data_IF_884978526774
#
_entry.id   IF_884978526774
#
_cell.length_a   1.000
_cell.length_b   1.000
_cell.length_c   1.000
_cell.angle_alpha   90.00
_cell.angle_beta   90.00
_cell.angle_gamma   90.00
#
_symmetry.space_group_name_H-M   'P 1'
#
loop_
_entity.id
_entity.type
_entity.pdbx_description
1 polymer ?
#
# COMPACT_ATOMS: atom_id res chain seq x y z
N UNK A 1 -10.05 -24.44 6.48
CA UNK A 1 -10.06 -23.30 5.91
C UNK A 1 -8.85 -22.58 6.26
N UNK A 2 -8.01 -22.60 7.47
CA UNK A 2 -7.10 -22.05 8.14
C UNK A 2 -6.03 -22.95 7.36
N UNK A 3 -5.73 -24.44 7.60
CA UNK A 3 -4.49 -24.84 6.88
C UNK A 3 -4.18 -24.71 5.39
N UNK A 4 -5.61 -24.22 4.81
CA UNK A 4 -5.08 -23.68 3.33
C UNK A 4 -4.80 -22.51 3.35
N UNK A 5 -5.27 -21.40 4.14
CA UNK A 5 -4.14 -20.43 5.08
C UNK A 5 -3.02 -20.00 4.64
N UNK A 6 -2.96 -20.95 6.11
CA UNK A 6 -1.32 -21.42 6.54
C UNK A 6 -0.16 -22.20 5.14
N UNK A 7 -0.45 -22.90 5.13
CA UNK A 7 -0.06 -23.43 3.72
C UNK A 7 0.32 -22.37 1.97
N UNK A 8 -0.36 -21.64 2.11
CA UNK A 8 -0.26 -20.25 1.24
C UNK A 8 0.46 -19.13 1.99
N UNK A 9 0.15 -18.96 2.67
CA UNK A 9 0.82 -17.89 3.58
C UNK A 9 2.57 -18.28 3.58
N UNK A 10 2.83 -19.51 3.89
CA UNK A 10 3.82 -20.03 4.14
C UNK A 10 4.50 -20.05 2.66
N UNK A 11 4.44 -20.50 1.76
CA UNK A 11 4.84 -20.42 0.41
C UNK A 11 4.89 -19.36 0.25
N UNK A 12 3.98 -17.87 -0.03
CA UNK A 12 4.26 -16.44 -0.21
C UNK A 12 5.89 -16.23 0.48
N UNK A 13 5.70 -16.70 1.49
CA UNK A 13 7.08 -15.98 2.22
C UNK A 13 7.94 -16.91 2.22
N UNK A 14 7.84 -17.71 1.61
CA UNK A 14 9.15 -18.47 1.36
C UNK A 14 9.76 -18.13 -0.04
N UNK A 15 8.83 -17.99 -1.30
CA UNK A 15 9.07 -18.19 -2.89
C UNK A 15 8.65 -16.45 -3.15
N UNK A 16 7.72 -15.61 -2.48
CA UNK A 16 7.82 -14.36 -3.28
C UNK A 16 8.10 -13.61 -2.51
N UNK A 17 8.83 -13.59 -1.30
CA UNK A 17 9.46 -12.82 -0.58
C UNK A 17 10.87 -12.61 -1.13
N UNK A 18 11.25 -11.60 -1.39
CA UNK A 18 12.63 -10.64 -1.65
C UNK A 18 13.07 -9.57 -1.45
N UNK A 19 14.19 -9.08 -0.55
CA UNK A 19 14.33 -8.18 -0.08
C UNK A 19 13.56 -7.08 1.23
N UNK A 20 12.45 -7.78 1.85
CA UNK A 20 11.44 -7.79 2.52
C UNK A 20 10.20 -7.35 1.77
N UNK A 21 9.98 -7.36 0.55
CA UNK A 21 8.82 -7.10 -0.40
C UNK A 21 8.42 -8.40 -0.98
N UNK A 22 7.50 -8.42 -1.53
CA UNK A 22 6.63 -9.74 -2.59
C UNK A 22 6.89 -9.13 -4.10
N UNK A 23 7.33 -10.08 -4.97
CA UNK A 23 7.05 -10.12 -6.01
C UNK A 23 6.76 -11.40 -6.72
N UNK A 24 6.22 -11.25 -8.15
CA UNK A 24 5.97 -11.83 -8.49
C UNK A 24 7.27 -12.94 -9.73
N UNK A 25 7.05 -14.66 -9.63
CA UNK A 25 7.85 -15.10 -10.00
C UNK A 25 7.40 -15.86 -10.61
N UNK A 26 8.04 -15.84 -12.10
CA UNK A 26 7.97 -16.90 -13.36
C UNK A 26 8.23 -18.38 -12.85
N UNK A 27 6.66 -19.29 -13.02
CA UNK A 27 6.54 -20.52 -12.75
C UNK A 27 7.67 -20.97 -13.28
N UNK A 28 8.01 -20.79 -15.06
CA UNK A 28 8.73 -21.82 -15.91
C UNK A 28 10.47 -21.54 -14.88
N UNK A 29 10.94 -20.77 -14.21
CA UNK A 29 11.85 -20.24 -13.45
C UNK A 29 12.14 -19.93 -12.76
N UNK A 30 11.49 -20.70 -11.55
CA UNK A 30 11.61 -20.32 -9.70
C UNK A 30 12.95 -19.47 -9.54
N UNK A 31 14.11 -19.82 -10.34
CA UNK A 31 15.17 -18.45 -9.78
C UNK A 31 15.11 -16.88 -10.36
N UNK A 32 14.22 -16.24 -11.24
CA UNK A 32 14.49 -15.41 -12.03
C UNK A 32 12.43 -14.81 -11.31
N UNK A 33 12.50 -13.77 -10.95
CA UNK A 33 11.78 -12.79 -11.28
C UNK A 33 11.12 -12.44 -12.38
N UNK A 34 9.28 -12.89 -12.47
CA UNK A 34 8.45 -12.31 -13.56
C UNK A 34 8.26 -11.01 -14.05
N UNK A 35 8.52 -9.89 -12.78
CA UNK A 35 8.81 -8.78 -13.38
C UNK A 35 9.32 -7.75 -12.10
N UNK A 36 9.99 -6.67 -12.70
CA UNK A 36 10.11 -5.83 -11.38
C UNK A 36 9.23 -4.74 -10.91
N UNK A 37 8.41 -4.66 -10.86
CA UNK A 37 7.22 -4.30 -10.57
C UNK A 37 6.34 -4.58 -9.64
N UNK A 38 6.55 -3.38 -8.68
CA UNK A 38 5.80 -3.45 -7.31
C UNK A 38 4.34 -3.01 -7.63
N UNK A 39 3.09 -3.55 -7.37
CA UNK A 39 1.78 -2.62 -7.39
C UNK A 39 1.44 -2.06 -5.71
N UNK A 40 1.04 -0.86 -5.93
CA UNK A 40 0.35 -0.38 -4.73
C UNK A 40 -0.99 -1.38 -3.94
N UNK A 41 -1.58 -2.45 -4.90
CA UNK A 41 -2.33 -3.23 -4.34
C UNK A 41 -1.92 -3.85 -3.25
N UNK A 42 -0.91 -4.73 -3.63
CA UNK A 42 -0.32 -5.01 -2.34
C UNK A 42 0.41 -4.90 -1.27
N UNK A 43 -0.15 -3.61 -1.10
CA UNK A 43 -0.20 -2.92 0.57
C UNK A 43 -1.10 -3.44 1.09
N UNK A 44 -2.37 -4.33 0.92
CA UNK A 44 -3.06 -5.01 2.06
C UNK A 44 -2.46 -6.17 2.89
N UNK A 45 -1.04 -6.60 1.98
CA UNK A 45 -0.61 -7.58 2.88
C UNK A 45 -0.14 -7.24 4.43
N UNK A 46 0.27 -6.39 4.86
CA UNK A 46 1.05 -5.98 6.02
C UNK A 46 -0.39 -5.92 6.84
N UNK A 47 -1.98 -5.75 6.71
CA UNK A 47 -2.82 -5.82 7.49
C UNK A 47 -3.17 -7.54 7.48
N UNK A 48 -2.72 -8.37 6.42
CA UNK A 48 -2.73 -9.63 6.62
C UNK A 48 -2.27 -10.18 7.22
N UNK A 49 -0.42 -9.63 7.72
CA UNK A 49 0.50 -10.04 8.25
C UNK A 49 -0.08 -10.15 10.02
N UNK A 50 -0.86 -8.45 10.09
CA UNK A 50 -0.75 -8.61 11.29
C UNK A 50 -2.27 -9.23 12.14
N UNK A 51 -3.00 -9.36 10.72
CA UNK A 51 -4.26 -10.57 10.95
C UNK A 51 -3.52 -12.57 11.11
N UNK A 52 -2.28 -12.65 10.64
CA UNK A 52 -2.05 -13.76 10.88
C UNK A 52 -1.33 -13.96 12.22
N UNK A 53 -0.98 -12.74 12.75
CA UNK A 53 0.11 -12.59 13.72
C UNK A 53 1.48 -12.39 14.07
N UNK A 54 1.88 -12.13 12.37
CA UNK A 54 2.97 -11.80 11.87
C UNK A 54 3.65 -10.47 12.11
N UNK A 55 3.11 -9.55 13.36
CA UNK A 55 2.88 -8.13 13.51
C UNK A 55 4.74 -7.58 12.89
N UNK A 56 6.01 -8.20 13.05
CA UNK A 56 7.12 -7.54 12.79
C UNK A 56 7.42 -7.92 11.25
N UNK A 57 6.71 -8.69 10.89
CA UNK A 57 7.07 -8.52 9.38
C UNK A 57 6.07 -7.78 8.44
N UNK A 58 4.75 -7.52 9.15
CA UNK A 58 3.83 -6.61 8.58
C UNK A 58 4.66 -4.79 8.99
N UNK A 59 5.11 -4.84 10.17
CA UNK A 59 6.06 -3.39 10.63
C UNK A 59 7.06 -2.82 9.42
N UNK A 60 7.74 -4.49 8.86
CA UNK A 60 9.18 -3.85 8.34
C UNK A 60 8.39 -3.59 6.62
N UNK A 61 7.60 -4.67 6.67
CA UNK A 61 6.71 -4.10 5.09
C UNK A 61 6.22 -2.52 4.56
N UNK A 62 5.17 -2.57 5.62
CA UNK A 62 4.92 -1.24 5.57
C UNK A 62 5.76 0.15 5.98
N UNK A 63 6.73 -0.19 6.52
CA UNK A 63 8.02 1.08 6.70
C UNK A 63 8.26 1.42 5.81
N UNK A 64 8.62 -0.03 4.43
CA UNK A 64 9.00 0.18 3.10
C UNK A 64 8.16 1.20 2.27
N UNK A 65 6.84 0.75 2.50
CA UNK A 65 5.34 1.47 1.36
C UNK A 65 5.38 2.73 1.76
N UNK A 66 5.24 3.23 3.51
CA UNK A 66 5.32 4.41 3.82
C UNK A 66 6.38 5.67 3.40
N UNK A 67 8.17 4.60 2.93
CA UNK A 67 9.10 5.72 2.51
C UNK A 67 8.82 5.90 1.46
N UNK A 68 8.25 5.24 0.09
CA UNK A 68 7.39 5.51 -0.77
C UNK A 68 6.28 6.38 -0.94
N UNK A 69 5.55 6.47 -0.34
CA UNK A 69 4.51 7.35 -0.37
C UNK A 69 5.17 9.04 0.39
N UNK A 70 6.04 9.11 0.99
CA UNK A 70 6.05 10.28 1.90
C UNK A 70 7.06 10.72 0.32
N UNK A 71 7.81 10.27 -0.03
CA UNK A 71 9.07 10.81 -1.19
C UNK A 71 7.61 11.04 -2.39
N UNK A 72 6.54 10.52 -2.66
CA UNK A 72 5.87 10.56 -3.49
C UNK A 72 4.78 11.15 -3.22
N UNK A 73 4.05 11.91 -1.95
CA UNK A 73 2.73 12.20 -0.96
C UNK A 73 2.15 11.66 -1.30
N UNK A 74 2.03 10.26 -2.20
CA UNK A 74 0.75 8.99 -2.12
C UNK A 74 1.83 7.26 -2.88
N UNK A 75 1.35 6.82 -2.29
CA UNK A 75 2.01 5.23 -2.47
C UNK A 75 1.88 4.60 -4.28
N UNK A 76 2.35 4.96 -5.16
CA UNK A 76 1.97 5.08 -6.57
C UNK A 76 1.66 3.68 -7.18
N UNK A 77 0.93 3.95 -8.43
CA UNK A 77 0.25 2.52 -8.58
C UNK A 77 1.38 1.74 -8.71
N UNK A 78 2.19 1.91 -9.42
CA UNK A 78 3.57 0.86 -9.49
C UNK A 78 4.76 1.77 -9.39
N UNK A 79 5.86 0.65 -8.87
CA UNK A 79 6.95 0.90 -8.70
C UNK A 79 7.77 -0.26 -8.70
N UNK A 80 9.29 0.43 -9.13
CA UNK A 80 10.45 -1.08 -8.80
C UNK A 80 11.05 -0.98 -7.84
N UNK A 81 11.85 -2.08 -7.26
CA UNK A 81 12.34 -2.61 -6.77
C UNK A 81 13.57 -1.29 -6.37
N UNK A 82 13.91 -1.18 -7.17
CA UNK A 82 15.31 0.00 -6.93
C UNK A 82 14.83 1.28 -6.99
N UNK A 83 13.34 1.95 -6.23
CA UNK A 83 12.65 3.07 -5.53
C UNK A 83 12.53 3.84 -6.59
N UNK A 84 12.81 3.07 -8.10
CA UNK A 84 11.81 4.07 -8.65
C UNK A 84 10.61 3.85 -9.52
N UNK A 85 9.72 4.86 -9.44
CA UNK A 85 8.11 5.47 -9.69
C UNK A 85 8.54 4.93 -11.18
N UNK A 86 7.35 3.33 -11.83
CA UNK A 86 7.53 2.98 -12.73
C UNK A 86 5.93 3.86 -13.57
N UNK A 87 5.11 4.10 -12.75
CA UNK A 87 3.36 4.81 -12.94
C UNK A 87 3.54 5.85 -12.21
N UNK A 88 2.95 7.09 -12.82
CA UNK A 88 2.79 8.12 -11.99
C UNK A 88 1.36 8.59 -11.32
N UNK A 89 0.55 7.63 -11.62
CA UNK A 89 -0.67 7.64 -11.32
C UNK A 89 -1.22 7.48 -9.78
N UNK A 90 -1.77 8.22 -9.30
CA UNK A 90 -2.53 7.65 -7.48
C UNK A 90 -4.15 7.73 -7.63
N UNK A 91 -4.64 5.99 -7.70
CA UNK A 91 -5.68 6.16 -7.63
C UNK A 91 -7.24 6.03 -6.32
N UNK A 92 -6.33 6.89 -5.62
CA UNK A 92 -6.68 6.96 -4.12
C UNK A 92 -7.10 5.05 -3.72
N UNK A 93 -5.94 4.55 -3.62
CA UNK A 93 -5.97 2.92 -3.35
C UNK A 93 -5.96 2.88 -1.66
N UNK A 94 -7.17 1.96 -1.24
CA UNK A 94 -7.39 2.20 0.14
C UNK A 94 -5.94 1.27 1.01
N UNK A 95 -5.49 0.27 0.15
CA UNK A 95 -5.08 -0.58 0.86
C UNK A 95 -3.47 -0.43 1.82
N UNK A 96 -2.98 0.65 1.69
CA UNK A 96 -1.80 1.22 2.19
C UNK A 96 -2.05 1.64 3.88
N UNK A 97 -3.51 2.81 3.95
CA UNK A 97 -4.38 3.17 4.82
C UNK A 97 -4.98 1.77 5.90
N UNK A 98 -5.65 0.76 4.90
CA UNK A 98 -6.15 -0.29 5.52
C UNK A 98 -5.09 -1.11 6.75
N UNK A 99 -3.88 -1.58 6.01
CA UNK A 99 -2.60 -2.00 6.39
C UNK A 99 -1.62 -1.17 7.72
N UNK A 100 -2.00 0.81 7.77
CA UNK A 100 -1.83 1.48 9.02
C UNK A 100 -2.84 1.40 9.69
N UNK A 101 -4.23 1.63 9.73
CA UNK A 101 -4.95 1.29 10.43
C UNK A 101 -4.68 -0.48 11.49
N UNK A 102 -4.85 -1.39 11.13
CA UNK A 102 -4.57 -2.50 11.61
C UNK A 102 -3.06 -2.81 12.14
N UNK A 103 -1.92 -2.13 11.50
CA UNK A 103 -1.24 -2.21 12.23
C UNK A 103 -0.89 -1.06 14.01
N UNK A 104 -1.46 0.16 13.51
CA UNK A 104 -1.95 0.77 15.06
C UNK A 104 -2.93 -0.04 15.96
N UNK A 105 -3.76 -1.00 15.25
CA UNK A 105 -4.62 -1.53 16.40
C UNK A 105 -3.45 -2.93 17.28
N UNK A 106 -2.86 -3.53 16.31
CA UNK A 106 -2.25 -4.12 16.98
C UNK A 106 -1.07 -3.69 17.62
N UNK A 107 -0.37 -3.04 17.63
CA UNK A 107 0.78 -2.05 18.40
C UNK A 107 0.65 -1.01 19.40
N UNK A 108 -0.61 -0.19 18.81
CA UNK A 108 -1.16 0.92 19.63
C UNK A 108 -0.16 2.12 19.17
N UNK A 109 1.15 1.88 18.88
CA UNK A 109 1.96 3.15 18.32
C UNK A 109 1.12 4.08 17.66
N UNK A 110 1.97 5.48 18.24
CA UNK A 110 1.22 7.08 17.76
C UNK A 110 1.71 7.23 16.25
N UNK A 111 2.76 6.70 16.13
CA UNK A 111 3.44 6.58 14.48
C UNK A 111 2.24 6.75 13.74
N UNK A 112 1.23 5.63 13.80
CA UNK A 112 0.68 5.07 12.36
C UNK A 112 -0.43 6.12 12.89
N UNK A 113 -0.49 6.58 13.40
CA UNK A 113 -1.58 7.93 13.52
C UNK A 113 -0.92 9.08 13.08
N UNK A 114 -0.05 9.60 13.22
CA UNK A 114 1.20 10.30 12.17
C UNK A 114 0.88 10.17 10.67
N UNK A 115 1.00 8.96 10.54
CA UNK A 115 1.06 8.40 9.19
C UNK A 115 -0.76 8.86 8.27
N UNK A 116 -1.56 8.29 9.39
CA UNK A 116 -2.88 8.41 9.27
C UNK A 116 -3.11 9.92 8.93
N UNK A 117 -2.46 11.32 9.68
CA UNK A 117 -2.55 12.62 9.98
C UNK A 117 -2.45 13.03 8.68
N UNK A 118 -0.90 13.06 8.18
CA UNK A 118 -0.14 13.35 7.15
C UNK A 118 -1.17 12.91 5.90
N UNK A 119 -1.71 11.50 5.87
CA UNK A 119 -2.63 11.46 4.83
C UNK A 119 -3.63 12.03 4.11
N UNK A 120 -4.37 12.41 5.41
CA UNK A 120 -5.68 13.50 5.62
C UNK A 120 -5.22 14.79 4.94
N UNK A 121 -4.37 15.27 5.48
CA UNK A 121 -3.39 16.49 5.12
C UNK A 121 -2.78 16.61 3.75
N UNK A 122 -2.97 15.65 2.98
CA UNK A 122 -2.82 15.50 1.81
C UNK A 122 -3.51 15.10 0.64
N UNK A 123 -4.56 14.43 1.17
CA UNK A 123 -6.09 14.47 0.76
C UNK A 123 -6.13 15.56 0.65
N UNK A 124 -6.26 16.51 1.73
CA UNK A 124 -7.36 17.59 1.41
C UNK A 124 -6.31 19.01 0.42
N UNK A 125 -5.01 18.70 0.85
CA UNK A 125 -4.28 19.49 -0.08
C UNK A 125 -4.32 19.05 -1.53
N UNK A 126 -3.95 18.13 -2.24
CA UNK A 126 -3.87 17.71 -3.28
C UNK A 126 -5.14 16.44 -4.17
N UNK A 127 -5.88 16.54 -3.60
CA UNK A 127 -6.77 15.68 -4.66
C UNK A 127 -8.59 16.70 -4.22
N UNK A 128 -8.35 17.62 -3.39
CA UNK A 128 -9.82 18.41 -2.96
C UNK A 128 -10.06 19.06 -3.97
N UNK A 129 -10.81 18.81 -4.75
CA UNK A 129 -11.47 19.79 -6.08
C UNK A 129 -13.24 20.72 -5.37
N UNK A 130 -14.12 21.21 -5.96
CA UNK A 130 -14.80 21.86 -5.76
C UNK A 130 -16.01 21.19 -5.40
N UNK A 131 -16.01 19.98 -6.13
CA UNK A 131 -17.25 19.11 -6.20
C UNK A 131 -17.32 17.88 -5.62
N UNK A 132 -15.78 17.62 -5.10
CA UNK A 132 -15.38 16.43 -4.26
C UNK A 132 -13.82 15.35 -4.34
N UNK A 133 -13.09 15.08 -4.49
CA UNK A 133 -11.97 14.46 -4.98
C UNK A 133 -11.82 13.78 -5.82
N UNK A 134 -10.50 14.24 -6.98
CA UNK A 134 -10.17 13.65 -7.81
C UNK A 134 -8.55 12.51 -7.47
N UNK A 135 -8.24 11.88 -7.88
CA UNK A 135 -7.30 10.82 -8.61
C UNK A 135 -6.08 12.11 -8.87
N UNK A 136 -5.17 11.30 -8.89
CA UNK A 136 -4.10 12.12 -9.76
C UNK A 136 -3.26 11.45 -10.67
N UNK A 137 -3.50 11.96 -12.13
CA UNK A 137 -2.56 11.35 -13.43
C UNK A 137 -1.25 11.24 -13.38
N UNK A 138 -0.73 12.21 -12.58
CA UNK A 138 0.40 12.75 -12.56
C UNK A 138 1.22 13.36 -11.38
N UNK A 139 1.68 12.22 -9.93
CA UNK A 139 2.48 12.40 -8.97
C UNK A 139 3.46 13.25 -8.91
N UNK A 140 4.29 13.67 -10.26
CA UNK A 140 5.44 14.49 -10.04
C UNK A 140 4.64 16.13 -10.64
N UNK A 141 3.30 16.24 -11.14
CA UNK A 141 2.65 17.60 -11.60
C UNK A 141 1.72 17.87 -10.58
N UNK A 142 1.22 16.82 -9.78
CA UNK A 142 -0.04 16.92 -9.77
C UNK A 142 -1.30 17.35 -9.91
N UNK A 143 -0.93 16.46 -11.37
CA UNK A 143 -2.41 16.85 -12.41
C UNK A 143 -3.34 16.24 -11.82
N UNK A 144 -4.75 16.33 -11.93
CA UNK A 144 -5.68 15.49 -11.73
C UNK A 144 -6.51 15.01 -12.91
N UNK A 145 -6.65 13.56 -12.33
CA UNK A 145 -7.85 13.23 -13.32
C UNK A 145 -9.34 13.64 -13.04
N UNK A 146 -10.01 12.83 -13.92
CA UNK A 146 -11.23 13.35 -14.01
C UNK A 146 -12.40 12.10 -13.25
N UNK A 147 -11.57 11.42 -12.24
CA UNK A 147 -12.40 10.55 -11.82
C UNK A 147 -12.03 10.58 -10.28
N UNK A 148 -13.21 10.18 -9.52
CA UNK A 148 -13.17 9.74 -8.13
C UNK A 148 -13.81 8.02 -7.58
N UNK A 149 -13.05 7.65 -7.23
CA UNK A 149 -12.86 6.27 -7.01
C UNK A 149 -14.19 6.05 -5.84
N UNK A 150 -14.97 4.75 -5.90
CA UNK A 150 -15.92 4.67 -4.87
C UNK A 150 -15.22 3.98 -4.01
N UNK A 151 -13.80 3.62 -3.93
CA UNK A 151 -13.61 3.04 -2.52
C UNK A 151 -12.89 3.84 -1.60
N UNK A 152 -12.38 5.36 -2.28
CA UNK A 152 -12.44 6.43 -1.00
C UNK A 152 -13.01 6.83 -0.09
N UNK A 153 -14.79 6.58 -0.18
CA UNK A 153 -15.51 7.17 0.41
C UNK A 153 -15.91 5.42 0.86
N UNK A 154 -16.06 4.91 0.94
CA UNK A 154 -16.22 3.98 1.37
C UNK A 154 -15.15 2.62 2.39
N UNK A 155 -14.03 2.87 1.72
CA UNK A 155 -12.77 2.13 2.23
C UNK A 155 -11.82 3.30 2.81
N UNK A 156 -11.03 3.64 2.08
CA UNK A 156 -9.76 4.64 2.80
C UNK A 156 -10.66 5.88 3.78
N UNK A 157 -11.40 6.51 3.79
CA UNK A 157 -11.86 7.92 4.91
C UNK A 157 -12.48 6.34 6.13
N UNK A 158 -12.84 6.05 5.91
CA UNK A 158 -13.53 4.26 6.97
C UNK A 158 -12.32 4.08 7.75
N UNK A 159 -11.10 3.72 7.07
CA UNK A 159 -9.83 3.59 7.93
C UNK A 159 -9.38 4.88 8.13
N UNK A 160 -9.87 6.12 7.73
CA UNK A 160 -8.89 7.32 8.28
C UNK A 160 -9.63 7.89 9.07
N UNK A 161 -10.59 7.44 9.99
CA UNK A 161 -12.13 7.86 10.60
C UNK A 161 -11.86 6.94 11.89
N UNK A 162 -11.24 5.29 11.95
CA UNK A 162 -11.12 4.56 12.90
C UNK A 162 -9.86 4.45 13.65
#
# INVERSE_FOLDING_TARGET
MLDRFENHYASISKYLKYLNMFFDLNFKNLSSLYSDSVDSLRAFFPALQVLHGDVEEAIIYHQILHEFAKKHIFLPETFSHNYKLITHEYKQRPEFIESNYYLYSATKESFYLEIAMDTVDNIEKYLRVPCGYASIKNLSTTEHSDRMETFLISELFKYLYL
#
